data_IF_221877453462
#
_entry.id   IF_221877453462
#
_cell.length_a   1.000
_cell.length_b   1.000
_cell.length_c   1.000
_cell.angle_alpha   90.00
_cell.angle_beta   90.00
_cell.angle_gamma   90.00
#
_symmetry.space_group_name_H-M   'P 1'
#
loop_
_entity.id
_entity.type
_entity.pdbx_description
1 polymer ?
#
# COMPACT_ATOMS: atom_id res chain seq x y z
N UNK A 1 18.24 -30.92 4.34
CA UNK A 1 16.71 -29.82 4.58
C UNK A 1 16.31 -29.85 3.03
N UNK A 2 15.21 -29.95 2.64
CA UNK A 2 14.43 -29.10 1.30
C UNK A 2 13.66 -28.03 2.14
N UNK A 3 14.32 -26.75 1.65
CA UNK A 3 12.86 -25.48 1.69
C UNK A 3 11.80 -25.78 1.10
N UNK A 4 10.58 -25.94 2.08
CA UNK A 4 9.36 -25.80 1.15
C UNK A 4 8.42 -24.96 1.21
N UNK A 5 7.84 -23.97 0.44
CA UNK A 5 6.96 -23.16 0.41
C UNK A 5 5.55 -24.02 1.10
N UNK A 6 5.36 -22.81 2.21
CA UNK A 6 3.77 -23.31 3.00
C UNK A 6 2.81 -22.67 2.57
N UNK A 7 2.81 -21.42 2.18
CA UNK A 7 1.76 -20.44 1.32
C UNK A 7 2.61 -19.20 1.14
N UNK A 8 1.58 -18.44 0.04
CA UNK A 8 1.87 -17.00 -0.33
C UNK A 8 0.73 -16.17 -0.44
N UNK A 9 1.43 -14.99 -0.49
CA UNK A 9 0.56 -13.40 -0.51
C UNK A 9 1.14 -13.11 -1.62
N UNK A 10 -0.17 -13.04 -2.68
CA UNK A 10 0.30 -11.79 -3.89
C UNK A 10 -1.33 -10.48 -3.79
N UNK A 11 -0.17 -9.90 -3.72
CA UNK A 11 -1.48 -8.78 -3.14
C UNK A 11 -1.25 -7.34 -4.55
N UNK A 12 -1.97 -6.28 -4.41
CA UNK A 12 -1.86 -4.79 -5.67
C UNK A 12 -3.02 -4.32 -4.62
N UNK A 13 -2.00 -3.19 -4.47
CA UNK A 13 -2.69 -1.81 -3.98
C UNK A 13 -3.51 -1.15 -4.94
N UNK A 14 -5.02 -0.95 -5.50
CA UNK A 14 -5.31 0.12 -6.66
C UNK A 14 -5.69 1.42 -5.93
N UNK A 15 -4.19 2.55 -5.99
CA UNK A 15 -4.06 3.63 -5.36
C UNK A 15 -4.05 4.82 -5.85
N UNK A 16 -5.10 5.17 -6.98
CA UNK A 16 -4.75 6.08 -8.42
C UNK A 16 -4.16 7.20 -7.67
N UNK A 17 -5.09 8.04 -6.39
CA UNK A 17 -4.46 8.99 -6.21
C UNK A 17 -3.50 9.24 -5.27
N UNK A 18 -2.53 7.91 -5.41
CA UNK A 18 -1.29 8.55 -5.17
C UNK A 18 -0.39 8.26 -6.21
N UNK A 19 -0.76 7.59 -7.04
CA UNK A 19 -0.03 7.36 -7.99
C UNK A 19 -0.23 8.92 -8.84
N UNK A 20 -1.29 9.71 -8.73
CA UNK A 20 -1.79 10.83 -9.38
C UNK A 20 -0.56 12.14 -8.77
N UNK A 21 -0.72 12.03 -7.19
CA UNK A 21 -0.01 12.94 -6.24
C UNK A 21 1.75 12.50 -6.13
N UNK A 22 1.74 11.44 -6.60
CA UNK A 22 3.33 11.42 -5.73
C UNK A 22 4.48 10.75 -6.93
N UNK A 23 3.51 9.69 -7.70
CA UNK A 23 4.28 9.51 -9.31
C UNK A 23 5.31 9.76 -9.63
N UNK A 24 6.72 9.16 -9.56
CA UNK A 24 8.00 10.21 -10.32
C UNK A 24 7.80 10.52 -11.05
N UNK A 25 7.29 10.21 -12.99
CA UNK A 25 7.15 11.18 -13.75
C UNK A 25 6.08 12.50 -13.44
N UNK A 26 4.88 12.25 -12.87
CA UNK A 26 3.98 13.01 -12.37
C UNK A 26 4.85 14.35 -11.95
N UNK A 27 5.50 13.62 -10.60
CA UNK A 27 5.98 14.75 -9.49
C UNK A 27 7.16 15.81 -10.21
N UNK A 28 7.76 15.25 -11.17
CA UNK A 28 9.20 15.71 -12.08
C UNK A 28 8.11 16.42 -13.54
N UNK A 29 6.89 16.36 -13.99
CA UNK A 29 5.98 17.03 -15.01
C UNK A 29 5.59 18.31 -13.69
N UNK A 30 5.26 18.00 -13.39
CA UNK A 30 4.85 19.37 -12.07
C UNK A 30 5.79 20.33 -12.31
N UNK A 31 7.17 20.11 -11.85
CA UNK A 31 7.93 20.86 -11.48
C UNK A 31 8.82 21.60 -12.72
N UNK A 32 8.81 21.15 -14.00
CA UNK A 32 9.26 21.69 -15.22
C UNK A 32 8.58 21.86 -15.88
N UNK A 33 7.21 21.53 -16.09
CA UNK A 33 6.17 22.00 -16.94
C UNK A 33 4.89 21.83 -16.47
N UNK A 34 4.50 22.52 -15.54
CA UNK A 34 3.13 22.71 -14.26
C UNK A 34 2.33 22.50 -15.36
N UNK A 35 2.00 23.58 -16.54
CA UNK A 35 0.68 23.83 -17.46
C UNK A 35 0.80 23.22 -18.59
N UNK A 36 1.46 21.77 -18.51
CA UNK A 36 1.87 20.73 -19.60
C UNK A 36 0.12 19.81 -19.84
N UNK A 37 0.54 19.84 -21.22
CA UNK A 37 -0.66 18.26 -21.40
C UNK A 37 -0.63 17.41 -20.58
N UNK A 38 0.26 16.92 -20.90
CA UNK A 38 0.30 15.12 -19.85
C UNK A 38 -0.26 15.33 -18.50
N UNK A 39 -0.13 16.81 -17.64
CA UNK A 39 -0.90 16.75 -16.64
C UNK A 39 -2.76 16.96 -16.75
N UNK A 40 -3.13 17.73 -17.79
CA UNK A 40 -4.26 17.71 -17.79
C UNK A 40 -5.03 16.96 -18.19
N UNK A 41 -4.35 16.14 -18.96
CA UNK A 41 -5.00 14.78 -19.69
C UNK A 41 -5.04 13.63 -19.01
N UNK A 42 -3.48 13.43 -17.57
CA UNK A 42 -3.64 11.77 -16.85
C UNK A 42 -4.76 11.28 -16.68
N UNK A 43 -5.44 12.29 -15.67
CA UNK A 43 -6.21 12.13 -14.73
C UNK A 43 -7.88 11.28 -15.50
N UNK A 44 -7.74 11.76 -16.73
CA UNK A 44 -8.83 11.03 -17.86
C UNK A 44 -8.20 9.63 -18.36
N UNK A 45 -7.31 9.26 -18.14
CA UNK A 45 -6.84 7.88 -18.72
C UNK A 45 -6.67 6.99 -17.58
N UNK A 46 -6.88 7.28 -15.88
CA UNK A 46 -6.75 6.57 -15.10
C UNK A 46 -8.08 5.44 -15.06
N UNK A 47 -7.44 4.18 -15.45
CA UNK A 47 -8.84 3.15 -15.29
C UNK A 47 -9.53 3.16 -14.22
N UNK A 48 -10.94 2.77 -13.51
CA UNK A 48 -11.49 2.32 -12.84
C UNK A 48 -11.05 1.17 -11.82
N UNK A 49 -11.35 1.12 -10.37
CA UNK A 49 -10.99 0.23 -9.99
C UNK A 49 -11.40 -1.99 -10.49
N UNK A 50 -12.63 -1.39 -11.05
CA UNK A 50 -13.33 -2.68 -11.46
C UNK A 50 -13.08 -2.71 -13.05
N UNK A 51 -12.26 -1.98 -13.81
CA UNK A 51 -11.23 -2.15 -14.61
C UNK A 51 -9.82 -2.80 -14.60
N UNK A 52 -9.24 -2.28 -13.03
CA UNK A 52 -8.05 -2.81 -12.65
C UNK A 52 -8.65 -4.15 -12.09
N UNK A 53 -9.37 -4.71 -11.66
CA UNK A 53 -9.66 -5.84 -11.32
C UNK A 53 -10.08 -7.05 -12.26
N UNK A 54 -10.62 -6.23 -13.51
CA UNK A 54 -10.96 -7.22 -14.73
C UNK A 54 -9.69 -7.44 -15.58
N UNK A 55 -8.68 -6.55 -15.47
CA UNK A 55 -7.82 -7.24 -15.86
C UNK A 55 -6.87 -7.79 -15.87
N UNK A 56 -6.50 -8.99 -17.19
CA UNK A 56 -6.12 -10.22 -17.24
C UNK A 56 -5.00 -10.56 -16.18
N UNK A 57 -3.56 -9.80 -16.48
CA UNK A 57 -2.39 -9.80 -15.64
C UNK A 57 -2.60 -10.05 -14.42
N UNK A 58 -3.72 -9.21 -13.72
CA UNK A 58 -4.04 -8.85 -12.35
C UNK A 58 -4.63 -10.25 -11.60
N UNK A 59 -5.78 -10.44 -12.63
CA UNK A 59 -6.07 -11.89 -12.23
C UNK A 59 -5.77 -13.21 -12.47
N UNK A 60 -4.63 -12.83 -13.09
CA UNK A 60 -3.32 -14.23 -12.86
C UNK A 60 -2.58 -14.05 -11.66
N UNK A 61 -2.34 -13.05 -11.42
CA UNK A 61 -1.37 -12.66 -10.09
C UNK A 61 -2.06 -12.92 -8.50
N UNK A 62 -3.23 -12.55 -9.08
CA UNK A 62 -3.73 -13.04 -7.71
C UNK A 62 -4.68 -14.60 -7.38
N UNK A 63 -4.40 -15.06 -8.79
CA UNK A 63 -4.38 -16.53 -8.74
C UNK A 63 -5.59 -16.85 -9.00
N UNK A 64 -6.46 -15.89 -9.74
CA UNK A 64 -7.84 -16.08 -10.02
C UNK A 64 -7.64 -17.14 -11.37
N UNK A 65 -6.66 -16.91 -12.40
CA UNK A 65 -6.30 -17.32 -13.70
C UNK A 65 -5.31 -17.74 -13.41
N UNK A 66 -4.99 -18.90 -14.76
CA UNK A 66 -3.44 -19.81 -15.35
C UNK A 66 -2.68 -18.79 -15.69
N UNK A 67 -1.62 -18.78 -15.84
CA UNK A 67 -0.49 -18.28 -16.96
C UNK A 67 -0.63 -18.82 -18.57
N UNK A 68 -1.38 -20.48 -18.37
CA UNK A 68 -1.88 -21.12 -19.48
C UNK A 68 -2.85 -20.63 -20.22
N UNK A 69 -4.15 -20.06 -19.33
CA UNK A 69 -5.31 -19.19 -19.70
C UNK A 69 -4.65 -18.02 -20.26
N UNK A 70 -4.10 -17.38 -19.41
CA UNK A 70 -3.66 -15.68 -20.09
C UNK A 70 -2.98 -16.30 -21.31
N UNK A 71 -1.88 -17.51 -21.60
CA UNK A 71 -0.91 -17.27 -22.76
C UNK A 71 -1.78 -17.31 -23.86
N UNK A 72 -3.32 -17.54 -24.07
CA UNK A 72 -4.17 -17.80 -25.18
C UNK A 72 -5.27 -16.27 -25.04
N UNK A 73 -4.94 -15.26 -24.49
CA UNK A 73 -5.54 -14.11 -24.82
C UNK A 73 -4.29 -13.06 -25.70
N UNK A 74 -5.31 -12.93 -26.54
CA UNK A 74 -4.48 -11.91 -27.74
C UNK A 74 -4.19 -10.25 -27.44
N UNK A 75 -2.83 -10.74 -27.54
CA UNK A 75 -2.01 -9.18 -27.08
C UNK A 75 -2.57 -8.25 -28.52
N UNK A 76 -2.77 -6.95 -27.74
CA UNK A 76 -2.50 -6.36 -26.46
C UNK A 76 -3.39 -6.63 -25.66
N UNK A 77 -3.52 -6.50 -24.35
CA UNK A 77 -4.01 -7.05 -22.81
C UNK A 77 -4.73 -5.61 -22.70
N UNK A 78 -4.77 -4.65 -22.56
CA UNK A 78 -5.32 -3.74 -22.06
C UNK A 78 -6.29 -3.02 -22.14
N UNK A 79 -7.55 -3.69 -23.80
CA UNK A 79 -8.65 -3.68 -23.91
C UNK A 79 -9.37 -5.08 -23.59
N UNK A 80 -8.43 -6.05 -22.86
CA UNK A 80 -9.32 -7.32 -22.78
C UNK A 80 -9.65 -7.59 -21.05
N UNK A 81 -10.80 -7.61 -20.81
CA UNK A 81 -11.14 -7.94 -19.51
C UNK A 81 -12.04 -10.06 -19.31
N UNK A 82 -11.13 -9.98 -18.19
CA UNK A 82 -11.86 -11.04 -17.63
C UNK A 82 -13.14 -11.48 -16.88
N UNK A 83 -14.39 -11.99 -17.11
CA UNK A 83 -15.51 -12.16 -17.22
C UNK A 83 -15.47 -12.37 -15.68
N UNK A 84 -16.40 -11.49 -14.86
CA UNK A 84 -16.65 -12.02 -13.15
C UNK A 84 -15.76 -11.89 -12.54
N UNK A 85 -14.63 -11.31 -12.62
CA UNK A 85 -13.68 -10.94 -12.36
C UNK A 85 -13.66 -10.60 -10.81
N UNK A 86 -13.18 -11.24 -9.67
CA UNK A 86 -13.04 -10.94 -8.51
C UNK A 86 -11.90 -9.81 -7.66
N UNK A 87 -12.02 -9.13 -7.06
CA UNK A 87 -11.09 -8.55 -6.15
C UNK A 87 -10.04 -9.26 -5.44
N UNK A 88 -10.82 -10.23 -5.26
CA UNK A 88 -9.64 -11.90 -4.36
C UNK A 88 -9.81 -12.71 -4.86
N UNK A 89 -8.67 -13.75 -4.58
CA UNK A 89 -7.99 -14.79 -5.33
C UNK A 89 -7.49 -15.63 -4.90
N UNK A 90 -7.26 -16.39 -5.16
CA UNK A 90 -6.70 -17.65 -4.01
C UNK A 90 -4.90 -17.64 -3.49
N UNK A 91 -4.73 -16.65 -4.19
CA UNK A 91 -3.31 -16.17 -3.33
C UNK A 91 -3.54 -14.95 -2.61
N UNK A 92 -3.94 -14.04 -3.19
CA UNK A 92 -4.27 -12.68 -2.27
C UNK A 92 -5.67 -11.83 -3.04
N UNK A 93 -5.14 -10.42 -3.19
CA UNK A 93 -5.90 -9.68 -3.49
C UNK A 93 -5.84 -7.99 -4.34
N UNK A 94 -6.61 -7.93 -4.83
CA UNK A 94 -6.81 -5.95 -5.13
C UNK A 94 -7.35 -5.06 -4.10
N UNK A 95 -6.55 -4.44 -3.02
CA UNK A 95 -7.47 -3.72 -2.70
C UNK A 95 -7.92 -2.18 -3.10
N UNK A 96 -8.79 -1.69 -2.63
CA UNK A 96 -9.37 -0.05 -3.27
C UNK A 96 -8.24 1.11 -2.45
N UNK A 97 -8.11 1.75 -2.74
CA UNK A 97 -7.67 2.92 -2.29
C UNK A 97 -8.05 3.44 -1.05
N UNK A 98 -9.47 3.24 -1.05
CA UNK A 98 -9.84 3.43 0.60
C UNK A 98 -9.83 2.92 1.35
N UNK A 99 -9.91 1.26 1.46
CA UNK A 99 -9.12 0.23 2.62
C UNK A 99 -7.87 0.44 2.06
N UNK A 100 -6.86 0.74 1.35
CA UNK A 100 -5.40 0.60 1.53
C UNK A 100 -4.91 1.67 2.72
N UNK A 101 -5.79 3.31 2.68
CA UNK A 101 -5.38 4.30 2.66
C UNK A 101 -5.71 4.24 4.53
N UNK A 102 -6.67 2.97 5.25
CA UNK A 102 -7.09 2.90 6.39
C UNK A 102 -6.05 1.79 6.87
N UNK A 103 -6.03 1.10 6.06
CA UNK A 103 -4.81 0.01 6.56
C UNK A 103 -3.02 0.42 6.46
N UNK A 104 -2.98 1.50 5.90
CA UNK A 104 -1.45 2.59 6.35
C UNK A 104 -1.77 3.37 7.03
N UNK A 105 -3.20 3.83 7.59
CA UNK A 105 -2.74 4.59 8.83
C UNK A 105 -2.80 3.48 9.64
N UNK A 106 -2.87 2.26 10.44
CA UNK A 106 -3.34 1.47 10.85
C UNK A 106 -1.51 0.70 11.09
N UNK A 107 -1.11 1.02 10.06
CA UNK A 107 0.80 0.48 10.14
C UNK A 107 1.42 1.76 10.51
N UNK A 108 0.84 2.95 10.78
CA UNK A 108 1.37 4.18 11.62
C UNK A 108 1.80 3.95 12.90
N UNK A 109 3.18 3.99 13.65
CA UNK A 109 3.28 4.04 15.00
C UNK A 109 3.92 5.27 14.76
N UNK A 110 4.19 6.32 14.45
CA UNK A 110 4.67 7.75 14.51
C UNK A 110 3.89 9.12 14.61
N UNK A 111 2.33 8.43 14.23
CA UNK A 111 1.33 9.40 14.42
C UNK A 111 1.75 11.00 13.71
N UNK A 112 2.28 10.21 12.21
CA UNK A 112 2.60 11.11 11.14
C UNK A 112 1.33 10.94 10.29
N UNK A 113 0.77 9.98 10.18
CA UNK A 113 -0.62 9.28 9.24
C UNK A 113 -1.79 10.13 9.40
N UNK A 114 -2.75 10.95 9.44
CA UNK A 114 -3.50 11.63 9.65
C UNK A 114 -4.57 11.68 8.23
N UNK A 115 -5.93 11.24 8.47
CA UNK A 115 -7.09 10.73 7.84
C UNK A 115 -7.97 11.82 8.32
N UNK A 116 -8.64 12.28 7.39
CA UNK A 116 -10.23 12.78 7.30
C UNK A 116 -11.42 12.03 8.24
N UNK A 117 -11.85 12.20 9.43
CA UNK A 117 -12.98 11.88 10.32
C UNK A 117 -13.95 11.07 9.48
N UNK A 118 -14.52 12.02 8.31
CA UNK A 118 -15.61 11.66 7.67
C UNK A 118 -15.40 10.54 6.57
N UNK A 119 -14.70 10.55 6.00
CA UNK A 119 -13.02 9.42 5.57
C UNK A 119 -13.30 8.48 6.03
N UNK A 120 -12.94 8.16 7.35
CA UNK A 120 -12.48 7.32 8.47
C UNK A 120 -14.27 6.58 8.66
N UNK A 121 -15.21 7.42 9.02
CA UNK A 121 -16.17 7.17 9.23
C UNK A 121 -17.19 6.25 8.15
N UNK A 122 -16.92 6.98 6.76
CA UNK A 122 -17.43 6.04 5.56
C UNK A 122 -16.79 4.81 5.34
N UNK A 123 -15.38 4.58 5.22
CA UNK A 123 -14.41 3.55 4.57
C UNK A 123 -14.24 2.22 5.69
N UNK A 124 -14.21 2.34 6.68
CA UNK A 124 -13.69 1.60 8.31
C UNK A 124 -14.91 0.08 8.18
N UNK A 125 -15.93 0.60 7.84
CA UNK A 125 -16.56 -0.85 7.95
C UNK A 125 -16.66 -0.93 6.67
N UNK A 126 -16.10 -1.30 5.47
CA UNK A 126 -15.77 -1.67 4.68
C UNK A 126 -14.33 -2.62 4.71
N UNK A 127 -13.30 -2.04 5.12
CA UNK A 127 -12.21 -2.52 5.18
C UNK A 127 -12.64 -3.60 6.97
N UNK A 128 -13.45 -3.30 7.34
CA UNK A 128 -13.82 -4.69 8.49
C UNK A 128 -13.86 -6.02 8.11
N UNK A 129 -14.48 -5.54 6.09
CA UNK A 129 -15.31 -6.85 5.84
C UNK A 129 -13.96 -7.36 5.28
N UNK A 130 -13.43 -7.16 4.91
CA UNK A 130 -12.03 -7.67 4.22
C UNK A 130 -11.70 -9.04 5.25
N UNK A 131 -11.43 -10.10 4.46
CA UNK A 131 -11.03 -11.51 5.26
C UNK A 131 -9.51 -11.48 6.04
N UNK A 132 -8.91 -10.99 5.43
CA UNK A 132 -7.44 -10.70 6.30
C UNK A 132 -6.81 -9.67 7.35
N UNK A 133 -8.01 -8.77 7.79
CA UNK A 133 -8.08 -7.91 8.53
C UNK A 133 -8.43 -8.04 9.61
N UNK A 134 -7.74 -8.13 10.67
CA UNK A 134 -8.27 -8.58 12.38
C UNK A 134 -8.84 -7.72 12.96
N UNK A 135 -9.82 -7.80 13.87
CA UNK A 135 -9.85 -7.15 15.29
C UNK A 135 -8.68 -6.19 15.39
N UNK A 136 -7.54 -6.40 15.52
CA UNK A 136 -6.19 -6.02 16.17
C UNK A 136 -5.86 -4.95 15.28
N UNK A 137 -5.93 -5.44 13.97
CA UNK A 137 -5.46 -4.41 13.16
C UNK A 137 -6.58 -3.06 12.79
N UNK A 138 -7.84 -3.43 13.04
CA UNK A 138 -9.09 -2.46 12.90
C UNK A 138 -9.12 -1.48 14.05
N UNK A 139 -8.54 -2.22 15.29
CA UNK A 139 -8.18 -1.40 16.48
C UNK A 139 -7.27 -0.10 16.57
N UNK A 140 -6.31 -0.47 15.50
CA UNK A 140 -5.81 0.71 15.26
C UNK A 140 -5.79 1.85 14.39
N UNK A 141 -6.98 1.90 13.37
CA UNK A 141 -7.15 2.98 13.01
C UNK A 141 -8.19 3.79 13.28
N UNK A 142 -7.30 4.97 13.39
CA UNK A 142 -8.14 5.98 14.33
C UNK A 142 -9.04 6.54 13.59
N UNK A 143 -10.17 7.43 14.76
CA UNK A 143 -11.35 8.04 13.85
C UNK A 143 -11.44 9.48 12.67
N UNK A 144 -9.84 9.54 12.66
CA UNK A 144 -9.50 10.70 11.56
C UNK A 144 -9.68 12.06 12.69
N UNK A 145 -9.07 13.20 11.98
CA UNK A 145 -9.11 14.41 12.34
C UNK A 145 -10.15 15.65 11.51
N UNK A 146 -10.13 16.24 11.58
CA UNK A 146 -11.25 17.41 10.81
C UNK A 146 -10.00 17.59 9.41
N UNK A 147 -10.76 17.83 8.37
CA UNK A 147 -9.88 18.45 7.49
C UNK A 147 -9.27 19.31 7.83
N UNK A 148 -9.95 20.60 7.76
CA UNK A 148 -9.19 21.56 8.05
C UNK A 148 -8.37 21.50 8.82
N UNK A 149 -7.49 20.89 9.76
CA UNK A 149 -6.06 20.56 10.14
C UNK A 149 -5.52 19.37 9.37
N UNK A 150 -5.77 18.90 8.75
CA UNK A 150 -4.98 18.58 7.25
C UNK A 150 -4.80 19.51 6.39
N UNK A 151 -5.62 20.06 6.06
CA UNK A 151 -5.45 21.19 4.63
C UNK A 151 -4.59 22.48 5.65
N UNK A 152 -4.03 22.56 6.63
CA UNK A 152 -2.96 23.08 7.75
C UNK A 152 -1.88 22.32 7.87
N UNK A 153 -1.83 21.52 7.38
CA UNK A 153 -0.28 21.13 7.76
C UNK A 153 0.01 20.93 5.75
N UNK A 154 -0.86 20.82 4.81
CA UNK A 154 -0.73 20.79 3.44
C UNK A 154 -0.23 22.49 2.77
N UNK A 155 -0.75 23.10 3.70
CA UNK A 155 -0.59 24.38 3.13
C UNK A 155 0.59 24.95 3.81
N UNK A 156 0.95 24.63 4.86
CA UNK A 156 2.26 24.85 5.90
C UNK A 156 3.61 24.26 4.78
N UNK A 157 3.53 23.54 3.78
CA UNK A 157 4.16 22.77 3.85
C UNK A 157 5.00 21.47 4.75
N UNK A 158 4.04 20.98 5.76
CA UNK A 158 4.60 20.45 6.61
C UNK A 158 4.27 18.98 6.19
N UNK A 159 3.67 18.52 5.44
CA UNK A 159 2.87 17.16 4.66
C UNK A 159 2.72 16.74 3.33
N UNK A 160 2.97 15.69 3.26
CA UNK A 160 2.54 15.28 1.25
C UNK A 160 1.13 14.94 1.91
N UNK A 161 0.08 15.67 0.76
CA UNK A 161 -1.40 15.58 1.10
C UNK A 161 -1.47 14.02 -0.07
N UNK A 162 -3.16 13.62 0.65
CA UNK A 162 -3.58 11.91 0.01
C UNK A 162 -4.75 12.77 -0.37
N UNK A 163 -4.91 12.25 -1.45
CA UNK A 163 -6.27 12.12 -2.11
C UNK A 163 -7.18 11.34 -2.56
N UNK A 164 -8.24 11.43 -2.73
CA UNK A 164 -9.60 10.13 -3.07
C UNK A 164 -10.13 10.74 -3.95
N UNK A 165 -10.69 10.11 -4.94
CA UNK A 165 -11.38 10.84 -6.06
C UNK A 165 -11.11 12.59 -6.33
N UNK A 166 -10.12 13.08 -5.94
CA UNK A 166 -9.92 14.22 -6.27
C UNK A 166 -9.81 15.14 -5.33
N UNK A 167 -10.54 14.39 -3.78
CA UNK A 167 -10.92 14.82 -2.50
C UNK A 167 -9.57 14.62 -1.55
N UNK A 168 -9.07 15.96 -0.78
CA UNK A 168 -8.11 15.89 -0.08
C UNK A 168 -8.77 15.11 1.35
N UNK A 169 -8.47 13.24 1.15
CA UNK A 169 -8.72 12.91 2.28
C UNK A 169 -8.19 12.63 3.62
N UNK A 170 -6.78 12.79 3.43
CA UNK A 170 -5.47 12.80 4.34
C UNK A 170 -3.85 13.73 4.37
N UNK A 171 -3.63 13.46 4.87
CA UNK A 171 -1.86 13.89 4.93
C UNK A 171 -0.81 12.48 5.58
N UNK A 172 0.32 12.61 4.97
CA UNK A 172 1.48 11.94 6.46
C UNK A 172 2.82 13.37 6.23
N UNK A 173 2.60 13.45 7.09
CA UNK A 173 3.46 14.39 7.55
C UNK A 173 5.58 14.38 7.84
N UNK A 174 6.16 14.81 7.89
CA UNK A 174 7.43 14.68 8.40
C UNK A 174 7.25 14.30 9.53
N UNK A 175 8.11 12.81 10.04
CA UNK A 175 8.39 12.62 11.22
C UNK A 175 9.91 13.22 12.25
N UNK A 176 10.40 14.28 11.00
CA UNK A 176 11.68 15.12 11.99
C UNK A 176 11.66 16.93 11.02
N UNK A 177 11.91 17.50 11.49
CA UNK A 177 11.92 19.15 10.90
C UNK A 177 12.82 19.17 9.93
N UNK A 178 14.21 18.23 10.06
CA UNK A 178 15.33 18.46 9.15
C UNK A 178 16.06 17.51 8.35
N UNK A 179 15.70 16.58 9.19
CA UNK A 179 16.11 14.75 8.59
C UNK A 179 15.31 14.82 7.18
N UNK A 180 16.13 14.69 6.08
CA UNK A 180 15.61 14.09 4.63
C UNK A 180 15.42 13.30 4.27
N UNK A 181 15.81 12.10 5.41
CA UNK A 181 15.11 10.32 5.58
C UNK A 181 14.03 10.48 6.36
N UNK A 182 13.40 11.28 7.03
CA UNK A 182 12.53 12.00 7.57
C UNK A 182 11.35 12.99 7.27
N UNK A 183 11.34 12.86 5.93
CA UNK A 183 10.55 14.03 5.51
C UNK A 183 9.14 13.32 5.04
N UNK A 184 8.55 14.11 4.82
CA UNK A 184 7.08 13.44 4.43
C UNK A 184 7.12 12.53 3.63
N UNK A 185 7.32 13.18 2.52
CA UNK A 185 8.03 12.27 1.29
C UNK A 185 8.41 10.88 1.79
N UNK A 186 9.57 10.43 2.64
CA UNK A 186 10.13 9.46 3.00
C UNK A 186 9.53 9.09 3.73
N UNK A 187 8.37 9.51 4.91
CA UNK A 187 7.70 8.49 5.37
C UNK A 187 6.43 7.85 4.52
N UNK A 188 6.05 8.47 3.90
CA UNK A 188 5.02 8.36 2.93
C UNK A 188 5.25 7.07 2.70
N UNK A 189 6.16 7.20 1.78
CA UNK A 189 7.30 6.03 0.92
C UNK A 189 6.54 4.67 1.77
N UNK A 190 7.70 4.88 2.79
CA UNK A 190 7.79 4.04 4.15
C UNK A 190 6.54 3.17 4.79
N UNK A 191 5.51 4.26 4.61
CA UNK A 191 4.15 3.44 5.19
C UNK A 191 3.36 3.03 4.39
N UNK A 192 3.62 3.33 2.64
CA UNK A 192 2.85 2.42 1.45
C UNK A 192 4.00 1.09 1.51
N UNK A 193 4.61 1.26 1.69
CA UNK A 193 5.63 0.11 1.58
C UNK A 193 5.76 -1.08 3.07
N UNK A 194 5.09 -0.36 4.16
CA UNK A 194 4.78 -1.43 4.82
C UNK A 194 3.48 -2.13 4.89
N UNK A 195 2.68 -0.72 5.06
CA UNK A 195 1.24 -1.33 4.90
C UNK A 195 0.86 -2.66 3.42
N UNK A 196 1.33 -2.09 2.44
CA UNK A 196 1.26 -3.36 1.16
C UNK A 196 2.24 -4.50 1.40
N UNK A 197 3.14 -4.36 1.95
CA UNK A 197 3.86 -5.80 3.09
C UNK A 197 3.17 -6.39 4.03
N UNK A 198 2.60 -6.24 5.04
CA UNK A 198 1.47 -6.04 5.95
C UNK A 198 0.48 -7.22 5.19
N UNK A 199 -0.11 -6.42 3.99
CA UNK A 199 -1.31 -7.05 3.49
C UNK A 199 -1.04 -8.28 2.94
N UNK A 200 0.17 -8.54 2.23
CA UNK A 200 0.99 -9.56 1.52
C UNK A 200 0.85 -10.97 2.72
N UNK A 201 1.71 -10.07 3.97
CA UNK A 201 1.76 -11.21 4.65
C UNK A 201 0.71 -12.09 5.50
N UNK A 202 -0.64 -11.27 5.52
CA UNK A 202 -1.45 -11.85 6.38
C UNK A 202 -2.39 -12.49 5.01
N UNK A 203 -2.33 -12.02 3.53
CA UNK A 203 -3.37 -13.27 2.47
C UNK A 203 -1.63 -14.45 2.71
N UNK A 204 -0.67 -14.25 2.74
CA UNK A 204 0.04 -15.49 3.29
C UNK A 204 -0.13 -16.64 4.22
N UNK A 205 -0.37 -16.04 5.88
CA UNK A 205 -0.48 -16.43 6.60
C UNK A 205 -1.97 -17.28 6.76
N UNK A 206 -3.03 -16.61 5.71
CA UNK A 206 -4.40 -17.32 5.56
C UNK A 206 -4.44 -18.38 4.59
N UNK A 207 -3.10 -17.89 3.62
CA UNK A 207 -3.14 -19.74 2.90
C UNK A 207 -2.04 -20.61 2.76
N UNK A 208 -1.80 -20.18 4.18
CA UNK A 208 -0.52 -21.35 4.36
C UNK A 208 -0.84 -22.03 6.05
N UNK A 209 -2.24 -21.72 6.56
CA UNK A 209 -2.33 -22.04 7.95
C UNK A 209 -1.30 -22.64 8.90
N UNK A 210 -0.42 -21.63 8.62
CA UNK A 210 0.87 -21.97 9.76
C UNK A 210 0.22 -20.56 10.80
N UNK A 211 0.90 -21.49 11.80
CA UNK A 211 0.44 -20.08 12.93
C UNK A 211 1.70 -19.05 13.42
N UNK A 212 1.09 -18.07 13.55
CA UNK A 212 1.62 -16.69 13.41
C UNK A 212 3.13 -16.67 14.40
N UNK A 213 2.56 -17.24 15.40
CA UNK A 213 3.31 -17.28 16.66
C UNK A 213 4.44 -18.49 16.32
N UNK A 214 4.82 -19.15 15.46
CA UNK A 214 5.53 -20.35 15.47
C UNK A 214 6.49 -19.80 14.39
N UNK A 215 6.17 -18.19 13.65
CA UNK A 215 7.47 -17.79 12.85
C UNK A 215 8.61 -16.89 14.06
N UNK A 216 9.84 -16.89 13.76
CA UNK A 216 11.12 -16.87 14.46
C UNK A 216 11.43 -16.00 13.59
N UNK A 217 11.47 -15.66 12.37
CA UNK A 217 12.50 -15.19 11.74
C UNK A 217 11.53 -14.17 9.96
N UNK A 218 11.51 -12.86 9.79
CA UNK A 218 11.36 -12.43 8.55
C UNK A 218 12.39 -11.59 7.83
N UNK A 219 12.35 -11.94 6.76
CA UNK A 219 12.90 -11.28 5.70
C UNK A 219 12.35 -10.30 5.13
N UNK A 220 12.45 -9.29 4.93
CA UNK A 220 11.70 -8.22 3.76
C UNK A 220 12.69 -8.25 2.36
N UNK A 221 12.92 -7.83 1.23
CA UNK A 221 13.19 -8.08 0.06
C UNK A 221 12.51 -6.98 -0.19
N UNK A 222 12.42 -5.99 -0.11
CA UNK A 222 12.43 -4.47 -0.98
C UNK A 222 13.12 -3.68 -1.54
N UNK A 223 13.31 -2.41 -2.30
CA UNK A 223 14.01 -1.84 -2.95
C UNK A 223 14.32 -0.91 -1.71
N UNK A 224 13.29 -0.74 -0.70
CA UNK A 224 13.19 0.53 -0.11
C UNK A 224 13.87 0.32 1.24
N UNK A 225 14.52 1.77 1.41
CA UNK A 225 15.74 1.53 2.71
C UNK A 225 14.94 2.96 3.81
N UNK A 226 14.59 2.02 5.08
CA UNK A 226 13.85 3.00 6.34
C UNK A 226 15.15 3.72 7.10
N UNK A 227 15.01 5.12 7.86
CA UNK A 227 16.09 5.08 9.03
C UNK A 227 16.27 6.41 9.14
N UNK A 228 16.86 7.09 9.93
CA UNK A 228 17.19 8.35 10.23
C UNK A 228 18.43 8.41 9.76
N UNK A 229 18.84 9.83 9.71
CA UNK A 229 20.57 9.64 8.88
C UNK A 229 21.45 9.55 9.59
N UNK A 230 21.31 8.72 10.63
CA UNK A 230 22.24 8.04 11.17
C UNK A 230 22.53 6.43 11.08
N UNK A 231 21.05 5.87 11.13
CA UNK A 231 20.70 4.30 10.57
C UNK A 231 20.20 4.19 9.10
N UNK A 232 20.50 5.33 8.46
CA UNK A 232 20.00 4.52 6.77
C UNK A 232 19.89 3.53 6.28
N UNK A 233 18.92 2.83 5.91
CA UNK A 233 18.95 1.20 5.77
C UNK A 233 19.11 0.41 6.65
N UNK A 234 19.14 0.98 7.90
CA UNK A 234 19.31 0.62 9.45
C UNK A 234 17.99 0.14 9.68
N UNK A 235 16.58 0.89 9.44
CA UNK A 235 15.34 0.69 9.61
C UNK A 235 15.05 -0.80 9.09
N UNK A 236 13.71 -1.43 10.04
CA UNK A 236 13.89 -2.89 9.85
C UNK A 236 12.43 -3.05 9.52
N UNK A 237 12.47 -3.04 8.06
CA UNK A 237 10.55 -3.54 7.67
C UNK A 237 10.39 -4.80 8.28
N UNK A 238 11.14 -5.76 8.00
CA UNK A 238 10.52 -6.84 8.15
C UNK A 238 9.95 -6.99 9.56
N UNK A 239 10.61 -6.54 10.56
CA UNK A 239 10.23 -6.13 12.06
C UNK A 239 8.79 -5.62 11.99
N UNK A 240 8.68 -4.31 11.38
CA UNK A 240 7.78 -3.06 11.56
C UNK A 240 6.85 -4.12 10.99
N UNK A 241 6.66 -4.19 9.93
CA UNK A 241 5.57 -5.86 8.70
C UNK A 241 5.11 -6.52 9.76
N UNK A 242 6.39 -7.61 10.53
CA UNK A 242 6.00 -8.57 11.48
C UNK A 242 4.94 -8.12 13.05
N UNK A 243 5.59 -6.83 13.22
CA UNK A 243 4.69 -6.75 14.14
C UNK A 243 2.93 -6.20 14.07
N UNK A 244 2.74 -5.44 12.73
CA UNK A 244 1.37 -5.62 12.56
C UNK A 244 0.91 -6.74 12.22
N UNK A 245 1.07 -7.62 11.69
CA UNK A 245 0.76 -8.50 10.82
C UNK A 245 0.30 -9.94 11.95
N UNK A 246 0.84 -9.57 13.37
CA UNK A 246 0.66 -10.66 14.79
C UNK A 246 1.99 -11.32 14.28
N UNK A 247 3.41 -11.47 14.16
CA UNK A 247 4.06 -12.31 14.04
C UNK A 247 4.85 -11.52 15.50
N UNK A 248 4.61 -11.81 16.36
CA UNK A 248 5.12 -11.07 17.92
C UNK A 248 6.55 -12.11 18.26
N UNK A 249 6.98 -13.12 18.05
CA UNK A 249 7.96 -14.11 18.39
C UNK A 249 8.99 -13.42 17.29
N UNK A 250 8.88 -13.30 16.23
CA UNK A 250 9.66 -13.00 14.94
C UNK A 250 10.76 -12.02 15.20
N UNK A 251 11.95 -12.52 15.07
CA UNK A 251 12.55 -11.08 14.60
C UNK A 251 13.29 -11.15 13.00
N UNK A 252 13.81 -10.06 12.81
CA UNK A 252 14.00 -9.76 11.24
C UNK A 252 15.49 -9.19 10.75
N UNK A 253 15.34 -9.28 9.27
CA UNK A 253 16.45 -8.49 8.71
C UNK A 253 15.85 -8.20 7.08
N UNK A 254 16.59 -6.76 6.52
CA UNK A 254 16.29 -6.03 5.42
C UNK A 254 17.00 -6.51 4.48
N UNK A 255 16.91 -7.29 3.55
CA UNK A 255 18.20 -7.06 2.01
C UNK A 255 17.75 -7.10 1.26
N UNK A 256 18.63 -6.02 0.69
CA UNK A 256 18.86 -5.54 -0.32
C UNK A 256 19.65 -5.78 -1.22
N UNK A 257 19.27 -5.94 -2.59
CA UNK A 257 20.12 -6.56 -4.33
C UNK A 257 19.35 -6.18 -5.10
N UNK A 258 19.27 -4.80 -5.80
CA UNK A 258 18.49 -4.39 -7.36
C UNK A 258 17.93 -6.04 -8.00
N UNK A 259 16.42 -5.58 -8.64
CA UNK A 259 15.71 -6.74 -9.30
C UNK A 259 16.72 -7.47 -10.45
#
# INVERSE_FOLDING_TARGET
MNSVIKGSGYCLAYTPGLMLQHGSTIVQERLVNPDGEFLKEMGKHVRSFEDCVAYWPNQVYIGNKTPEEFAKVEFPYFDKKVENAKRYGHFGEIMPENEFLLLAQACDCFEVFYLDKDFVAANKGELAKDPVITEAILARVQEGVENSVIKGFVDAHEAEPLFYEGKLVGCVKRAHDIDVNLSAEVMLENLMNKASSVLAVLHSLKSSNVDPLSIEYVIDCSEEACGDVNQRGGGNFAKAVAEIAGLVNATGADARGCC
#
